data_IF_056580100019
#
_entry.id   IF_056580100019
#
_cell.length_a   1.000
_cell.length_b   1.000
_cell.length_c   1.000
_cell.angle_alpha   90.00
_cell.angle_beta   90.00
_cell.angle_gamma   90.00
#
_symmetry.space_group_name_H-M   'P 1'
#
loop_
_entity.id
_entity.type
_entity.pdbx_description
1 polymer ?
#
# COMPACT_ATOMS: atom_id res chain seq x y z
N UNK A 1 -11.83 28.10 -17.63
CA UNK A 1 -10.70 27.69 -19.00
C UNK A 1 -11.39 26.81 -19.93
N UNK A 2 -11.07 27.22 -21.08
CA UNK A 2 -11.21 25.90 -22.47
C UNK A 2 -10.60 24.83 -21.90
N UNK A 3 -11.16 23.74 -21.83
CA UNK A 3 -10.55 22.43 -21.96
C UNK A 3 -11.00 21.58 -22.79
N UNK A 4 -10.12 20.38 -23.62
CA UNK A 4 -10.43 19.55 -23.78
C UNK A 4 -9.94 18.18 -23.34
N UNK A 5 -10.77 17.58 -23.35
CA UNK A 5 -11.03 16.06 -22.00
C UNK A 5 -10.23 15.08 -23.00
N UNK A 6 -9.44 14.21 -22.68
CA UNK A 6 -8.63 13.45 -23.69
C UNK A 6 -8.75 11.86 -22.90
N UNK A 7 -9.21 10.72 -23.47
CA UNK A 7 -9.43 9.65 -23.08
C UNK A 7 -10.50 9.47 -21.97
N UNK A 8 -11.71 8.94 -23.17
CA UNK A 8 -13.07 8.71 -22.17
C UNK A 8 -13.12 6.43 -21.69
N UNK A 9 -12.46 6.63 -21.24
CA UNK A 9 -12.35 5.28 -20.45
C UNK A 9 -12.40 5.21 -19.25
N UNK A 10 -12.66 4.39 -18.70
CA UNK A 10 -12.68 4.05 -16.72
C UNK A 10 -12.25 5.16 -15.96
N UNK A 11 -11.39 5.80 -15.83
CA UNK A 11 -10.56 7.00 -15.36
C UNK A 11 -11.67 7.97 -15.33
N UNK A 12 -12.14 8.46 -16.64
CA UNK A 12 -13.51 9.40 -17.31
C UNK A 12 -14.27 9.09 -16.38
N UNK A 13 -15.29 7.72 -16.59
CA UNK A 13 -16.24 7.67 -16.21
C UNK A 13 -16.24 8.03 -14.84
N UNK A 14 -15.66 7.44 -14.11
CA UNK A 14 -15.38 7.41 -12.60
C UNK A 14 -15.23 8.81 -12.04
N UNK A 15 -14.67 9.72 -12.92
CA UNK A 15 -14.38 10.68 -11.71
C UNK A 15 -15.18 12.21 -13.05
N UNK A 16 -15.70 12.22 -13.60
CA UNK A 16 -15.96 13.41 -14.60
C UNK A 16 -16.64 14.08 -13.71
N UNK A 17 -17.65 13.51 -12.86
CA UNK A 17 -18.46 14.34 -11.84
C UNK A 17 -17.42 15.35 -10.93
N UNK A 18 -16.38 15.21 -10.70
CA UNK A 18 -15.25 16.02 -10.39
C UNK A 18 -14.78 16.57 -10.73
N UNK A 19 -14.81 17.23 -12.30
CA UNK A 19 -14.12 18.39 -12.68
C UNK A 19 -14.80 19.61 -12.64
N UNK A 20 -13.74 20.56 -12.27
CA UNK A 20 -14.47 21.98 -11.89
C UNK A 20 -15.47 22.33 -13.06
N UNK A 21 -16.75 22.40 -12.49
CA UNK A 21 -18.00 22.74 -12.62
C UNK A 21 -17.95 24.49 -13.51
N UNK A 22 -16.73 24.98 -13.36
CA UNK A 22 -16.36 26.39 -14.16
C UNK A 22 -15.52 26.69 -15.20
N UNK A 23 -14.81 25.31 -15.86
CA UNK A 23 -14.40 24.98 -17.18
C UNK A 23 -15.40 24.81 -18.41
N UNK A 24 -15.10 25.13 -19.21
CA UNK A 24 -15.92 24.56 -20.47
C UNK A 24 -14.97 23.64 -21.45
N UNK A 25 -16.14 22.50 -21.72
CA UNK A 25 -15.46 21.79 -22.49
C UNK A 25 -15.62 21.46 -23.91
N UNK A 26 -14.51 22.07 -24.52
CA UNK A 26 -14.83 22.56 -26.17
C UNK A 26 -14.54 21.28 -27.32
N UNK A 27 -14.00 20.00 -26.66
CA UNK A 27 -14.06 18.82 -27.22
C UNK A 27 -13.58 17.16 -26.41
N UNK A 28 -14.20 16.73 -27.04
CA UNK A 28 -13.71 15.34 -25.81
C UNK A 28 -13.00 14.36 -27.33
N UNK A 29 -11.90 13.65 -26.95
CA UNK A 29 -10.67 13.42 -27.43
C UNK A 29 -11.23 11.73 -27.28
N UNK A 30 -10.46 10.75 -28.07
CA UNK A 30 -10.58 9.24 -27.73
C UNK A 30 -9.24 8.95 -28.93
N UNK A 31 -8.93 8.20 -28.77
CA UNK A 31 -8.54 7.38 -29.34
C UNK A 31 -9.49 5.95 -30.28
N UNK A 32 -10.31 5.81 -29.73
CA UNK A 32 -11.02 4.70 -30.36
C UNK A 32 -12.33 5.60 -31.00
N UNK A 33 -11.94 4.86 -32.42
CA UNK A 33 -12.79 5.17 -33.68
C UNK A 33 -13.86 5.27 -33.34
N UNK A 34 -14.71 4.28 -32.80
CA UNK A 34 -15.81 3.85 -32.69
C UNK A 34 -16.53 5.13 -31.77
N UNK A 35 -16.00 5.89 -30.94
CA UNK A 35 -16.39 7.17 -30.44
C UNK A 35 -16.67 8.56 -31.43
N UNK A 36 -16.51 8.80 -32.28
CA UNK A 36 -16.10 9.63 -33.07
C UNK A 36 -17.85 10.20 -33.71
N UNK A 37 -18.00 11.65 -33.17
CA UNK A 37 -19.18 12.02 -33.36
C UNK A 37 -20.09 11.67 -32.37
N UNK A 38 -19.92 11.15 -32.03
CA UNK A 38 -20.97 11.04 -30.63
C UNK A 38 -20.66 12.59 -29.58
N UNK A 39 -21.97 12.35 -28.63
CA UNK A 39 -21.83 13.53 -28.23
C UNK A 39 -22.27 13.28 -26.83
N UNK A 40 -21.62 13.92 -25.57
CA UNK A 40 -21.14 13.57 -24.36
C UNK A 40 -21.79 15.36 -23.89
N UNK A 41 -22.97 15.55 -23.09
CA UNK A 41 -23.20 17.00 -22.55
C UNK A 41 -23.16 17.99 -23.56
N UNK A 42 -23.79 17.51 -24.99
CA UNK A 42 -23.57 17.81 -26.07
C UNK A 42 -22.49 18.79 -26.67
N UNK A 43 -21.10 18.10 -26.00
CA UNK A 43 -20.29 18.39 -26.54
C UNK A 43 -19.91 17.26 -27.85
N UNK A 44 -19.00 17.30 -28.83
CA UNK A 44 -18.41 15.92 -29.74
C UNK A 44 -17.54 15.47 -29.17
N UNK A 45 -16.97 14.14 -29.73
CA UNK A 45 -16.08 13.35 -29.33
C UNK A 45 -15.42 13.08 -30.73
N UNK A 46 -14.43 13.73 -30.79
CA UNK A 46 -13.23 13.93 -32.18
C UNK A 46 -12.10 13.48 -32.02
N UNK A 47 -11.73 13.31 -33.39
CA UNK A 47 -10.57 12.80 -33.40
C UNK A 47 -8.93 13.54 -32.83
N UNK A 48 -8.14 12.74 -32.18
CA UNK A 48 -7.18 13.60 -31.77
C UNK A 48 -6.13 14.43 -32.97
N UNK A 49 -6.62 14.05 -34.26
CA UNK A 49 -5.64 14.29 -34.82
C UNK A 49 -6.07 16.47 -35.84
N UNK A 50 -7.49 16.41 -34.88
CA UNK A 50 -8.30 17.34 -35.65
C UNK A 50 -7.83 18.60 -34.02
N UNK A 51 -7.16 18.40 -33.16
CA UNK A 51 -6.86 19.25 -31.67
C UNK A 51 -6.43 20.53 -32.66
N UNK A 52 -5.82 20.99 -33.38
CA UNK A 52 -5.69 21.95 -34.11
C UNK A 52 -6.15 22.72 -34.53
N UNK A 53 -7.51 22.51 -34.46
CA UNK A 53 -8.57 23.29 -35.01
C UNK A 53 -9.84 23.63 -33.87
N UNK A 54 -9.14 23.97 -32.40
CA UNK A 54 -9.97 24.25 -31.20
C UNK A 54 -9.16 25.14 -30.57
N UNK A 55 -9.89 26.02 -30.24
CA UNK A 55 -8.97 27.14 -29.29
C UNK A 55 -9.26 25.93 -27.58
N UNK A 56 -8.34 26.03 -26.92
CA UNK A 56 -8.00 25.50 -25.72
C UNK A 56 -6.91 26.24 -24.78
N UNK A 57 -7.66 25.91 -23.62
CA UNK A 57 -5.86 26.28 -22.98
C UNK A 57 -5.03 25.27 -22.20
N UNK A 58 -6.45 23.88 -21.86
CA UNK A 58 -5.68 22.65 -21.38
C UNK A 58 -6.21 21.83 -22.20
N UNK A 59 -5.47 21.04 -21.93
CA UNK A 59 -5.73 18.98 -22.38
C UNK A 59 -5.29 18.73 -21.60
N UNK A 60 -6.68 18.02 -21.17
CA UNK A 60 -6.77 16.93 -19.77
C UNK A 60 -7.21 15.43 -20.16
N UNK A 61 -5.57 15.01 -19.79
CA UNK A 61 -5.78 13.12 -20.01
C UNK A 61 -6.47 13.05 -18.78
N UNK A 62 -7.44 12.10 -19.05
CA UNK A 62 -8.45 10.98 -18.10
C UNK A 62 -8.27 9.53 -18.84
N UNK A 63 -6.87 9.09 -18.88
CA UNK A 63 -6.71 7.56 -19.55
C UNK A 63 -5.29 7.48 -18.48
N UNK A 64 -5.70 6.01 -18.24
CA UNK A 64 -4.49 5.23 -17.93
C UNK A 64 -3.29 5.19 -18.45
N UNK A 65 -3.70 4.85 -19.57
CA UNK A 65 -2.54 5.38 -21.02
C UNK A 65 -2.00 6.90 -21.22
N UNK A 66 -2.07 7.32 -19.89
CA UNK A 66 -1.49 9.01 -20.14
C UNK A 66 -0.29 9.15 -20.46
N UNK A 67 0.50 8.62 -20.30
CA UNK A 67 2.09 8.86 -21.21
C UNK A 67 2.26 8.44 -22.21
N UNK A 68 1.57 7.71 -23.17
CA UNK A 68 1.02 7.24 -24.33
C UNK A 68 0.70 8.48 -24.87
N UNK A 69 -0.70 8.70 -24.82
CA UNK A 69 -1.74 9.83 -25.24
C UNK A 69 -0.23 11.36 -24.79
N UNK A 70 0.26 11.54 -24.14
CA UNK A 70 1.15 12.36 -23.67
C UNK A 70 2.34 12.61 -24.95
N UNK A 71 2.57 11.74 -25.13
CA UNK A 71 3.57 11.72 -26.27
C UNK A 71 3.11 12.09 -27.63
N UNK A 72 2.08 11.55 -28.01
CA UNK A 72 1.00 11.66 -29.25
C UNK A 72 0.72 13.10 -29.25
N UNK A 73 0.45 13.99 -28.15
CA UNK A 73 -0.35 15.10 -27.96
C UNK A 73 0.95 15.99 -28.67
N UNK A 74 2.33 15.53 -27.97
CA UNK A 74 3.56 16.57 -27.97
C UNK A 74 3.67 16.41 -29.76
N UNK A 75 3.51 15.36 -30.43
CA UNK A 75 3.84 14.65 -31.64
C UNK A 75 2.70 15.82 -32.66
N UNK A 76 2.33 15.82 -32.17
CA UNK A 76 0.83 16.73 -32.74
C UNK A 76 0.94 18.37 -32.44
N UNK A 77 2.21 18.38 -31.74
CA UNK A 77 2.60 19.86 -31.76
C UNK A 77 1.40 20.72 -30.28
N UNK A 78 1.11 20.18 -29.17
CA UNK A 78 0.72 20.37 -28.08
C UNK A 78 1.68 20.79 -27.27
N UNK A 79 2.28 21.90 -26.73
CA UNK A 79 3.15 22.57 -25.95
C UNK A 79 3.03 21.53 -24.67
N UNK A 80 3.79 21.34 -24.01
CA UNK A 80 3.72 20.70 -22.74
C UNK A 80 3.19 21.17 -21.45
N UNK A 81 3.42 22.59 -21.35
CA UNK A 81 2.51 23.14 -20.31
C UNK A 81 0.91 23.71 -20.45
N UNK A 82 0.64 22.72 -21.87
CA UNK A 82 -1.08 22.89 -21.91
C UNK A 82 -1.57 21.34 -21.91
N UNK A 83 -0.47 20.44 -21.26
CA UNK A 83 -1.02 18.77 -21.27
C UNK A 83 -0.94 18.98 -20.04
N UNK A 84 -2.19 18.13 -19.25
CA UNK A 84 -2.36 17.87 -17.53
C UNK A 84 -3.08 16.50 -17.14
N UNK A 85 -2.65 16.40 -16.24
CA UNK A 85 -3.43 14.70 -16.29
C UNK A 85 -4.67 15.06 -15.26
N UNK A 86 -5.65 14.57 -15.60
CA UNK A 86 -6.71 14.70 -15.12
C UNK A 86 -7.52 14.83 -13.38
N UNK A 87 -6.60 13.57 -13.03
CA UNK A 87 -6.29 13.68 -11.48
C UNK A 87 -6.07 15.21 -10.90
N UNK A 88 -5.07 15.69 -11.30
CA UNK A 88 -4.49 17.24 -10.89
C UNK A 88 -5.53 18.21 -10.94
N UNK A 89 -7.00 17.72 -11.67
CA UNK A 89 -7.89 18.82 -11.60
C UNK A 89 -9.35 18.33 -10.41
N UNK A 90 -8.90 17.47 -9.46
CA UNK A 90 -9.57 17.00 -8.70
C UNK A 90 -9.43 17.70 -7.33
N UNK A 91 -9.84 18.18 -6.79
CA UNK A 91 -9.49 19.16 -5.25
C UNK A 91 -10.41 18.89 -4.38
N UNK A 92 -11.68 18.49 -4.22
CA UNK A 92 -12.78 18.47 -3.71
C UNK A 92 -12.44 17.41 -2.19
N UNK A 93 -12.49 17.90 -1.27
CA UNK A 93 -12.10 17.58 0.25
C UNK A 93 -13.23 17.14 0.94
N UNK A 94 -13.03 16.02 1.61
CA UNK A 94 -14.30 15.27 2.41
C UNK A 94 -13.25 15.22 3.64
N UNK A 95 -14.08 15.81 4.92
CA UNK A 95 -13.26 15.52 5.75
C UNK A 95 -14.47 14.42 6.83
N UNK A 96 -13.91 13.81 7.17
CA UNK A 96 -14.64 12.87 8.39
C UNK A 96 -13.99 12.78 9.64
N UNK A 97 -14.48 14.04 10.52
CA UNK A 97 -14.18 14.80 11.66
C UNK A 97 -15.19 13.80 12.99
N UNK A 98 -14.34 13.65 14.52
CA UNK A 98 -15.08 12.80 15.53
C UNK A 98 -15.87 14.79 16.08
N UNK A 99 -17.32 14.73 16.49
CA UNK A 99 -17.75 15.24 17.21
C UNK A 99 -16.83 15.67 18.21
N UNK A 100 -16.26 16.59 18.45
CA UNK A 100 -15.46 17.33 19.10
C UNK A 100 -14.68 16.84 20.21
N UNK A 101 -13.70 16.15 20.56
CA UNK A 101 -12.96 16.13 21.67
C UNK A 101 -12.42 17.55 21.24
N UNK A 102 -12.31 18.22 22.46
CA UNK A 102 -12.00 19.50 22.79
C UNK A 102 -10.14 19.33 22.25
N UNK A 103 -9.56 19.65 21.17
CA UNK A 103 -8.15 19.21 20.79
C UNK A 103 -7.74 20.57 21.74
N UNK A 104 -6.47 20.18 22.49
CA UNK A 104 -5.74 21.73 22.81
C UNK A 104 -4.78 22.59 21.72
N UNK A 105 -5.47 23.49 21.16
CA UNK A 105 -4.87 24.15 20.85
C UNK A 105 -3.27 23.89 20.36
N UNK A 106 -2.52 24.44 21.23
CA UNK A 106 -1.19 24.04 21.45
C UNK A 106 -0.51 22.64 20.93
N UNK A 107 -1.21 21.56 20.11
CA UNK A 107 -0.70 20.65 19.44
C UNK A 107 -0.07 20.24 18.52
N UNK A 108 0.88 20.25 17.79
CA UNK A 108 1.57 20.27 16.67
C UNK A 108 0.84 19.32 16.19
N UNK A 109 0.44 19.59 14.75
CA UNK A 109 -0.23 19.20 13.72
C UNK A 109 0.88 18.36 12.80
N UNK A 110 0.41 17.10 12.82
CA UNK A 110 0.67 15.81 11.73
C UNK A 110 -0.24 15.58 10.68
N UNK A 111 0.40 15.30 8.86
CA UNK A 111 -0.77 14.65 8.04
C UNK A 111 0.26 13.70 7.66
N UNK A 112 -0.37 12.76 8.02
CA UNK A 112 -0.18 11.11 7.30
C UNK A 112 -0.89 11.47 5.92
N UNK A 113 -0.03 11.60 4.74
CA UNK A 113 -0.84 11.57 3.34
C UNK A 113 -0.56 9.73 2.76
N UNK A 114 -1.31 9.46 2.63
CA UNK A 114 -1.60 7.74 2.28
C UNK A 114 -2.15 7.61 1.27
N UNK A 115 -1.85 6.64 0.08
CA UNK A 115 -2.58 5.80 -1.10
C UNK A 115 -3.70 5.74 -1.24
N UNK A 116 -4.49 4.74 0.05
CA UNK A 116 -5.87 4.58 0.38
C UNK A 116 -6.36 4.64 1.98
N UNK A 117 -7.46 4.30 2.18
CA UNK A 117 -8.01 4.43 3.71
C UNK A 117 -8.88 2.91 3.81
N UNK A 118 -8.57 1.49 3.94
CA UNK A 118 -8.63 0.39 3.74
C UNK A 118 -8.31 -0.68 4.75
N UNK A 119 -8.46 -1.53 4.40
CA UNK A 119 -8.53 -2.92 5.26
C UNK A 119 -7.08 -3.81 4.58
N UNK A 120 -5.90 -2.86 4.39
CA UNK A 120 -4.79 -3.35 4.18
C UNK A 120 -3.23 -3.29 5.21
N UNK A 121 -2.19 -3.66 4.90
CA UNK A 121 -1.34 -3.65 5.52
C UNK A 121 -0.66 -1.99 5.54
N UNK A 122 -0.60 -1.26 4.01
CA UNK A 122 -0.05 -0.01 4.20
C UNK A 122 -1.41 0.95 5.18
N UNK A 123 -2.54 1.00 4.87
CA UNK A 123 -3.62 1.84 5.82
C UNK A 123 -3.38 1.33 7.35
N UNK A 124 -3.34 0.26 7.59
CA UNK A 124 -3.02 -0.71 8.69
C UNK A 124 -1.13 0.19 9.63
N UNK A 125 -0.63 0.24 8.95
CA UNK A 125 0.82 0.88 9.25
C UNK A 125 0.15 2.36 9.91
N UNK A 126 -0.66 3.15 9.07
CA UNK A 126 -0.74 4.70 8.93
C UNK A 126 -1.86 4.30 10.28
N UNK A 127 -2.59 3.43 10.31
CA UNK A 127 -3.18 3.67 11.72
C UNK A 127 -2.60 3.63 12.85
N UNK A 128 -1.34 2.28 12.95
CA UNK A 128 -0.42 2.02 14.06
C UNK A 128 0.76 3.34 14.22
N UNK A 129 0.98 3.94 13.24
CA UNK A 129 1.69 5.43 12.85
C UNK A 129 0.84 6.40 14.17
N UNK A 130 -0.42 6.31 13.31
CA UNK A 130 -1.58 7.92 13.75
C UNK A 130 -1.49 7.53 15.37
N UNK A 131 -2.25 6.48 15.99
CA UNK A 131 -1.67 5.76 17.24
C UNK A 131 -0.66 6.01 17.77
N UNK A 132 0.53 6.21 17.59
CA UNK A 132 1.69 6.30 18.32
C UNK A 132 1.98 7.98 18.72
N UNK A 133 1.81 8.84 17.62
CA UNK A 133 1.40 9.86 17.51
C UNK A 133 0.30 10.56 18.63
N UNK A 134 -0.44 9.98 18.17
CA UNK A 134 -1.80 10.10 19.05
C UNK A 134 -1.11 10.40 20.94
N UNK A 135 -0.66 9.47 21.16
CA UNK A 135 -0.18 8.83 22.26
C UNK A 135 0.72 9.80 22.81
N UNK A 136 1.81 10.01 21.98
CA UNK A 136 2.90 11.32 21.97
C UNK A 136 2.18 12.57 22.22
N UNK A 137 1.17 12.76 22.13
CA UNK A 137 0.60 14.46 22.37
C UNK A 137 0.03 14.90 20.68
N UNK A 138 0.67 14.56 19.57
CA UNK A 138 0.34 14.82 18.39
C UNK A 138 -1.05 15.16 18.33
N UNK A 139 -1.70 16.28 17.27
CA UNK A 139 -2.96 16.19 16.21
C UNK A 139 -3.00 15.15 14.77
N UNK A 140 -3.70 14.61 14.86
CA UNK A 140 -2.92 13.73 13.61
C UNK A 140 -4.25 13.52 12.68
N UNK A 141 -3.96 13.83 11.42
CA UNK A 141 -4.88 13.77 10.18
C UNK A 141 -4.35 13.03 9.42
N UNK A 142 -5.02 12.01 8.80
CA UNK A 142 -5.20 10.50 7.56
C UNK A 142 -5.55 11.77 6.57
N UNK A 143 -5.02 11.83 5.33
CA UNK A 143 -5.61 11.85 4.29
C UNK A 143 -4.89 10.94 2.93
N UNK A 144 -5.92 10.56 1.95
CA UNK A 144 -5.82 9.52 0.94
C UNK A 144 -6.59 10.19 -0.31
N UNK A 145 -6.71 9.39 -1.16
CA UNK A 145 -7.41 9.58 -2.62
C UNK A 145 -8.40 8.80 -2.73
N UNK A 146 -8.48 7.45 -1.72
CA UNK A 146 -9.82 6.79 -1.62
C UNK A 146 -10.04 6.30 -0.41
N UNK A 147 -10.93 6.16 0.03
CA UNK A 147 -11.51 5.52 1.08
C UNK A 147 -12.67 4.63 0.95
N UNK A 148 -12.16 3.66 2.29
CA UNK A 148 -13.51 2.56 2.70
C UNK A 148 -14.67 3.34 3.73
N UNK A 149 -15.75 3.29 3.47
CA UNK A 149 -17.08 3.59 4.16
C UNK A 149 -16.60 3.33 5.44
N UNK A 150 -16.81 1.88 6.13
CA UNK A 150 -16.34 0.81 7.22
C UNK A 150 -14.79 1.41 7.93
N UNK A 151 -14.47 1.56 7.12
CA UNK A 151 -12.99 2.00 7.91
C UNK A 151 -12.62 3.03 8.20
N UNK A 152 -13.07 4.66 7.02
CA UNK A 152 -13.47 5.77 7.67
C UNK A 152 -14.15 6.12 9.09
N UNK A 153 -15.37 4.86 9.01
CA UNK A 153 -16.19 5.20 10.59
C UNK A 153 -15.77 4.88 11.26
N UNK A 154 -15.06 3.64 11.26
CA UNK A 154 -14.44 2.56 12.26
C UNK A 154 -13.58 3.58 13.28
N UNK A 155 -12.73 4.51 12.42
CA UNK A 155 -11.20 4.79 12.74
C UNK A 155 -11.43 6.45 12.94
N UNK A 156 -12.24 6.90 12.26
CA UNK A 156 -12.58 8.50 12.65
C UNK A 156 -13.25 8.71 13.94
N UNK A 157 -14.17 7.51 14.50
CA UNK A 157 -14.64 7.31 15.86
C UNK A 157 -13.34 7.11 17.36
N UNK A 158 -12.22 6.82 16.52
CA UNK A 158 -11.53 6.40 17.21
C UNK A 158 -9.72 7.47 17.39
N UNK A 159 -10.38 8.87 17.04
CA UNK A 159 -10.18 9.99 17.68
C UNK A 159 -8.96 10.57 16.37
N UNK A 160 -9.04 9.81 14.96
CA UNK A 160 -7.90 10.03 14.07
C UNK A 160 -8.71 11.26 12.88
N UNK A 161 -8.37 12.02 12.60
CA UNK A 161 -9.08 12.93 11.66
C UNK A 161 -9.00 12.32 10.09
N UNK A 162 -10.46 11.71 9.94
CA UNK A 162 -9.99 11.31 8.25
C UNK A 162 -10.37 12.18 7.22
N UNK A 163 -9.63 12.39 6.18
CA UNK A 163 -9.69 12.77 4.80
C UNK A 163 -9.90 12.22 4.05
N UNK A 164 -10.55 12.69 2.57
CA UNK A 164 -10.61 12.04 1.31
C UNK A 164 -10.31 13.23 0.31
N UNK A 165 -9.56 13.24 0.05
CA UNK A 165 -9.33 14.07 -1.80
C UNK A 165 -8.63 12.79 -3.21
N UNK A 166 -9.76 12.92 -3.95
CA UNK A 166 -9.47 11.81 -5.03
C UNK A 166 -7.68 12.20 -5.39
N UNK A 167 -7.98 13.71 -5.92
CA UNK A 167 -6.56 14.24 -6.47
C UNK A 167 -5.25 14.10 -6.01
N UNK A 168 -5.60 13.79 -4.21
CA UNK A 168 -4.02 13.98 -3.78
C UNK A 168 -2.37 13.92 -4.02
N UNK A 169 -2.57 12.66 -4.67
CA UNK A 169 -1.21 12.53 -4.69
C UNK A 169 -0.15 13.39 -5.97
N UNK A 170 -1.26 14.03 -6.52
CA UNK A 170 -1.12 15.13 -7.93
C UNK A 170 -1.27 16.42 -7.46
N UNK A 171 -1.71 16.67 -6.76
CA UNK A 171 -2.52 17.98 -6.52
C UNK A 171 -1.44 19.07 -6.09
N UNK A 172 -1.55 19.73 -7.47
CA UNK A 172 -0.86 21.47 -6.83
C UNK A 172 -0.72 22.11 -5.85
N UNK A 173 0.43 22.87 -5.04
CA UNK A 173 -0.04 23.85 -4.10
C UNK A 173 -1.18 24.60 -3.91
N UNK A 174 -1.56 25.70 -4.79
CA UNK A 174 -2.28 26.24 -5.24
C UNK A 174 -3.49 25.58 -5.08
N UNK A 175 -4.13 24.15 -4.99
CA UNK A 175 -5.60 23.44 -4.91
C UNK A 175 -5.10 23.03 -3.04
N UNK A 176 -3.65 22.61 -2.41
CA UNK A 176 -4.09 21.96 -1.33
C UNK A 176 -3.16 22.90 -0.11
N UNK A 177 -3.35 24.48 -0.14
CA UNK A 177 -2.32 25.41 0.11
C UNK A 177 -3.33 25.07 1.91
N UNK A 178 -4.15 24.15 2.33
CA UNK A 178 -4.34 23.94 3.68
C UNK A 178 -3.78 22.86 4.29
N UNK A 179 -2.65 22.63 3.43
CA UNK A 179 -1.38 21.53 4.15
C UNK A 179 -0.79 22.58 4.87
N UNK A 180 -0.26 23.65 4.98
CA UNK A 180 0.08 24.66 5.44
C UNK A 180 0.17 24.76 7.02
N UNK A 181 -1.30 24.46 7.35
CA UNK A 181 -1.66 23.95 9.23
C UNK A 181 -1.29 23.00 9.81
N UNK A 182 -0.25 22.17 8.89
CA UNK A 182 0.50 20.91 9.62
C UNK A 182 1.99 21.31 9.96
N UNK A 183 2.14 20.67 10.95
CA UNK A 183 4.09 21.04 11.30
C UNK A 183 4.60 19.91 10.24
N UNK A 184 4.54 18.90 10.29
CA UNK A 184 4.98 17.76 9.42
C UNK A 184 4.24 16.89 8.90
N UNK A 185 4.82 16.81 7.38
CA UNK A 185 3.47 15.70 6.54
C UNK A 185 4.54 14.74 6.28
N UNK A 186 3.93 13.40 6.12
CA UNK A 186 4.39 12.15 6.15
C UNK A 186 3.84 11.24 4.95
N UNK A 187 4.12 11.36 3.84
CA UNK A 187 3.78 11.64 2.55
C UNK A 187 3.89 9.58 2.86
N UNK A 188 3.15 8.80 3.12
CA UNK A 188 3.21 7.29 3.31
C UNK A 188 3.24 6.71 2.36
N UNK A 189 3.91 6.17 1.50
CA UNK A 189 4.06 5.18 0.39
C UNK A 189 4.58 5.90 -0.58
N UNK A 190 5.22 5.37 -1.89
CA UNK A 190 5.68 6.27 -3.29
C UNK A 190 4.73 6.70 -4.30
N UNK A 191 3.70 5.88 -4.56
CA UNK A 191 2.51 6.77 -4.98
C UNK A 191 2.39 8.45 -4.01
N UNK A 192 2.61 8.69 -2.82
CA UNK A 192 2.76 10.16 -2.46
C UNK A 192 4.01 11.27 -2.99
N UNK A 193 4.81 10.46 -3.88
CA UNK A 193 5.67 11.53 -3.82
C UNK A 193 5.72 12.72 -4.77
N UNK A 194 5.20 12.67 -5.63
CA UNK A 194 4.79 13.78 -5.75
C UNK A 194 4.10 14.99 -5.27
N UNK A 195 3.19 14.38 -4.18
CA UNK A 195 2.68 15.87 -3.00
C UNK A 195 3.93 15.76 -2.11
N UNK A 196 4.84 14.78 -2.18
CA UNK A 196 6.21 15.44 -1.53
C UNK A 196 6.96 16.18 -1.60
N UNK A 197 6.98 16.17 -3.12
CA UNK A 197 7.79 17.09 -3.57
C UNK A 197 7.39 18.68 -4.07
N UNK A 198 6.13 18.07 -4.26
CA UNK A 198 5.14 19.77 -4.29
C UNK A 198 5.19 20.50 -3.37
N UNK A 199 5.47 20.17 -1.87
CA UNK A 199 5.07 20.49 -1.02
C UNK A 199 6.21 21.00 0.25
N UNK A 200 7.60 19.87 -0.08
CA UNK A 200 8.74 19.72 0.34
C UNK A 200 9.51 20.83 0.72
N UNK A 201 9.20 21.95 0.08
CA UNK A 201 9.79 23.41 0.55
C UNK A 201 9.36 24.15 1.11
N UNK A 202 7.84 23.92 2.13
CA UNK A 202 7.09 24.83 2.07
C UNK A 202 6.83 24.03 3.61
N UNK A 203 6.90 22.82 3.73
CA UNK A 203 6.00 22.00 4.99
C UNK A 203 7.41 20.89 5.11
N UNK A 204 7.85 20.73 6.66
CA UNK A 204 8.35 19.68 6.77
C UNK A 204 7.58 18.22 5.93
N UNK A 205 8.73 17.78 5.74
CA UNK A 205 7.95 16.53 4.61
C UNK A 205 8.93 15.55 4.88
N UNK A 206 8.48 14.31 5.10
CA UNK A 206 9.54 13.30 4.93
C UNK A 206 8.73 12.13 3.73
N UNK A 207 8.81 10.98 3.05
CA UNK A 207 8.87 10.07 2.26
C UNK A 207 8.87 8.90 3.18
N UNK A 208 7.86 8.08 3.32
CA UNK A 208 8.42 6.69 3.59
C UNK A 208 7.97 5.71 2.98
N UNK A 209 8.90 4.83 2.47
CA UNK A 209 8.22 3.73 1.25
C UNK A 209 8.27 2.52 2.40
N UNK A 210 6.87 2.21 1.56
CA UNK A 210 6.25 0.54 1.72
C UNK A 210 6.41 -0.38 0.26
N UNK A 211 6.83 -0.23 -0.55
CA UNK A 211 7.12 -0.45 -1.97
C UNK A 211 7.93 -1.73 -2.23
N UNK A 212 7.32 -2.56 -2.59
CA UNK A 212 7.92 -3.49 -3.78
C UNK A 212 7.78 -3.42 -5.31
N UNK A 213 8.85 -3.25 -6.08
CA UNK A 213 9.07 -3.16 -7.24
C UNK A 213 8.28 -2.92 -7.96
N UNK A 214 7.03 -3.09 -8.19
CA UNK A 214 6.05 -3.18 -9.25
C UNK A 214 5.32 -1.84 -8.84
N UNK A 215 5.59 -1.26 -7.84
CA UNK A 215 4.29 0.27 -7.89
C UNK A 215 5.44 1.40 -8.41
N UNK A 216 6.65 1.10 -8.97
CA UNK A 216 7.44 2.24 -9.70
C UNK A 216 7.29 2.17 -10.83
N UNK A 217 6.67 1.14 -11.73
CA UNK A 217 6.37 1.27 -12.96
C UNK A 217 4.89 2.24 -12.95
N UNK A 218 3.74 2.32 -12.12
CA UNK A 218 2.39 2.87 -11.67
C UNK A 218 2.55 4.21 -11.90
N UNK A 219 3.64 4.90 -11.39
CA UNK A 219 4.07 6.01 -11.74
C UNK A 219 5.05 7.24 -12.67
N UNK A 220 5.30 6.14 -13.92
CA UNK A 220 6.15 5.83 -14.81
C UNK A 220 6.27 7.48 -15.80
N UNK A 221 5.06 8.02 -16.20
CA UNK A 221 4.33 9.06 -16.55
C UNK A 221 5.44 10.23 -16.21
N UNK A 222 5.72 10.49 -14.37
CA UNK A 222 6.50 11.25 -13.84
C UNK A 222 8.08 11.07 -13.84
N UNK A 223 8.01 10.08 -14.08
CA UNK A 223 9.76 9.38 -13.39
C UNK A 223 10.78 10.49 -13.92
N UNK A 224 10.69 11.36 -15.06
CA UNK A 224 11.57 12.25 -15.38
C UNK A 224 11.82 13.47 -14.52
N UNK A 225 10.54 13.78 -14.63
CA UNK A 225 10.28 15.14 -13.14
C UNK A 225 10.39 14.74 -11.73
N UNK A 226 10.08 13.43 -11.05
CA UNK A 226 10.78 12.92 -9.95
C UNK A 226 11.82 12.49 -10.15
N UNK A 227 12.96 12.36 -11.11
CA UNK A 227 14.12 12.49 -10.80
C UNK A 227 15.38 13.57 -10.87
N UNK A 228 14.55 14.73 -11.51
CA UNK A 228 15.08 15.95 -11.41
C UNK A 228 14.44 16.65 -10.21
N UNK A 229 13.26 16.26 -9.85
CA UNK A 229 13.26 17.15 -8.51
C UNK A 229 13.99 16.40 -7.44
N UNK A 230 14.11 15.46 -6.99
CA UNK A 230 14.78 14.73 -6.00
C UNK A 230 16.22 15.10 -6.03
N UNK A 231 16.94 15.59 -7.28
CA UNK A 231 18.38 16.39 -6.99
C UNK A 231 18.20 17.28 -6.10
N UNK A 232 17.11 18.27 -6.88
CA UNK A 232 16.91 19.94 -5.66
C UNK A 232 16.52 19.49 -4.14
N UNK A 233 15.81 18.44 -4.33
CA UNK A 233 14.98 18.80 -2.47
C UNK A 233 15.92 18.15 -1.22
N UNK A 234 15.37 18.81 -0.27
CA UNK A 234 15.56 18.41 0.90
C UNK A 234 14.87 17.27 1.51
N UNK A 235 14.34 16.83 0.73
CA UNK A 235 13.10 15.68 1.18
C UNK A 235 13.78 14.33 2.00
N UNK A 236 13.51 14.55 3.10
CA UNK A 236 14.06 13.27 3.88
C UNK A 236 13.27 11.93 3.62
N UNK A 237 13.97 10.74 3.10
CA UNK A 237 13.34 9.99 2.62
C UNK A 237 13.82 8.83 3.58
N UNK A 238 12.51 7.83 4.24
CA UNK A 238 12.40 6.53 4.58
C UNK A 238 12.18 5.29 4.01
N UNK A 239 12.48 3.50 4.22
CA UNK A 239 12.45 2.74 4.00
C UNK A 239 12.03 1.99 4.96
N UNK A 240 10.38 1.16 5.28
CA UNK A 240 10.19 -0.07 5.98
C UNK A 240 11.64 -1.19 6.16
N UNK A 241 12.32 -1.62 4.81
CA UNK A 241 13.36 -2.50 5.03
C UNK A 241 14.69 -1.76 4.00
N UNK A 242 15.22 -2.96 4.05
CA UNK A 242 16.62 -2.33 3.13
C UNK A 242 15.98 -3.21 1.65
N UNK A 243 15.53 -4.08 0.98
CA UNK A 243 14.36 -4.08 0.55
C UNK A 243 13.98 -2.98 -0.19
N UNK A 244 12.82 -2.08 0.36
CA UNK A 244 11.98 -1.44 -0.13
C UNK A 244 12.97 0.01 -0.26
N UNK A 245 14.18 0.35 0.00
CA UNK A 245 15.00 1.33 0.17
C UNK A 245 15.91 0.79 -1.43
N UNK A 246 16.02 -0.35 -1.05
CA UNK A 246 17.07 -0.60 -2.62
C UNK A 246 16.51 -0.64 -3.95
N UNK A 247 14.76 -1.32 -3.97
CA UNK A 247 13.41 -1.36 -5.12
C UNK A 247 13.63 0.04 -4.96
N UNK A 248 13.55 0.95 -4.73
CA UNK A 248 13.28 2.76 -4.83
C UNK A 248 14.57 3.25 -5.62
N UNK A 249 15.96 3.06 -4.77
CA UNK A 249 17.19 4.05 -5.16
C UNK A 249 17.40 2.92 -6.70
N UNK A 250 17.42 1.41 -7.02
CA UNK A 250 17.04 1.06 -8.15
C UNK A 250 16.29 2.06 -9.30
N UNK A 251 15.22 1.85 -9.02
CA UNK A 251 13.85 2.34 -10.24
C UNK A 251 13.91 3.55 -10.02
N UNK A 252 14.83 4.70 -9.17
CA UNK A 252 14.42 5.88 -9.93
C UNK A 252 16.08 6.45 -9.69
N UNK A 253 17.04 5.57 -9.29
CA UNK A 253 18.00 6.07 -10.17
C UNK A 253 18.63 6.62 -8.43
N UNK A 254 18.13 7.01 -7.03
CA UNK A 254 18.35 7.20 -6.10
C UNK A 254 19.78 6.90 -4.74
N UNK A 255 20.27 7.62 -4.70
CA UNK A 255 21.42 7.12 -3.30
C UNK A 255 20.87 6.24 -2.24
N UNK A 256 21.63 5.19 -2.14
CA UNK A 256 21.18 4.27 -1.01
C UNK A 256 21.87 5.06 0.16
N UNK A 257 22.51 5.91 0.41
CA UNK A 257 23.31 6.47 1.70
C UNK A 257 22.28 7.42 2.38
N UNK A 258 21.40 7.96 1.53
CA UNK A 258 20.07 9.10 1.79
C UNK A 258 18.80 8.25 1.95
N UNK A 259 18.69 7.15 1.60
CA UNK A 259 17.71 6.59 2.51
C UNK A 259 17.63 5.76 3.88
N UNK A 260 17.00 6.44 4.60
CA UNK A 260 17.16 5.86 6.23
C UNK A 260 16.14 4.57 6.31
N UNK A 261 16.20 3.64 6.84
CA UNK A 261 15.66 2.37 7.16
C UNK A 261 15.03 2.77 8.65
N UNK A 262 13.64 2.67 8.54
CA UNK A 262 12.90 2.97 9.39
C UNK A 262 11.24 2.20 9.49
N UNK A 263 11.43 0.94 10.14
CA UNK A 263 10.54 0.04 10.26
C UNK A 263 9.45 0.45 10.99
N UNK A 264 8.39 -0.13 11.06
CA UNK A 264 6.90 0.30 11.24
C UNK A 264 6.89 -0.67 12.51
N UNK A 265 5.95 -0.35 14.01
CA UNK A 265 5.70 -0.93 14.86
C UNK A 265 4.19 -1.23 14.90
N UNK A 266 3.87 -2.30 15.32
CA UNK A 266 2.45 -2.83 15.68
C UNK A 266 2.21 -2.67 17.60
N UNK A 267 0.76 -2.59 17.82
CA UNK A 267 0.53 -2.68 19.47
C UNK A 267 0.90 -4.51 19.32
N UNK A 268 0.93 -4.51 20.42
CA UNK A 268 0.98 -5.92 21.35
C UNK A 268 -0.64 -6.40 21.67
N UNK A 269 -0.51 -7.82 21.04
CA UNK A 269 -1.83 -8.60 21.32
C UNK A 269 -1.70 -9.72 22.60
N UNK A 270 -2.03 -9.85 23.25
CA UNK A 270 -1.86 -11.19 23.84
C UNK A 270 -3.05 -12.28 23.76
N UNK A 271 -2.62 -13.15 23.20
CA UNK A 271 -3.79 -13.95 22.33
C UNK A 271 -3.76 -15.57 23.41
N UNK A 272 -4.89 -15.73 23.51
CA UNK A 272 -5.18 -17.18 24.00
C UNK A 272 -4.21 -18.53 23.55
N UNK A 273 -3.85 -19.54 24.10
CA UNK A 273 -3.03 -20.33 23.45
C UNK A 273 -4.56 -21.75 23.34
N UNK A 274 -4.56 -21.65 21.99
CA UNK A 274 -5.63 -23.06 21.46
C UNK A 274 -4.80 -24.11 21.88
N UNK A 275 -5.81 -25.23 22.27
CA UNK A 275 -5.35 -26.57 22.83
C UNK A 275 -4.73 -27.38 21.36
N UNK A 276 -3.97 -27.59 21.13
CA UNK A 276 -3.18 -27.77 20.03
C UNK A 276 -3.35 -29.82 20.62
N UNK A 277 -4.79 -30.62 19.67
CA UNK A 277 -4.48 -31.69 19.62
C UNK A 277 -3.68 -32.47 18.44
N UNK A 278 -2.30 -32.15 18.30
CA UNK A 278 -1.13 -32.36 17.44
C UNK A 278 -1.37 -31.97 15.80
N UNK A 279 -2.97 -31.60 15.65
CA UNK A 279 -2.91 -30.74 14.63
C UNK A 279 -1.71 -29.36 13.80
N UNK A 280 -1.27 -28.97 12.80
CA UNK A 280 -0.32 -28.46 12.49
C UNK A 280 -1.64 -27.43 11.72
N UNK A 281 -1.65 -26.46 11.52
CA UNK A 281 -2.34 -25.45 10.85
C UNK A 281 -1.28 -24.23 10.43
N UNK A 282 -1.17 -24.05 8.69
CA UNK A 282 -0.28 -23.64 7.91
C UNK A 282 -1.25 -22.30 7.71
N UNK A 283 -1.01 -21.06 7.36
CA UNK A 283 -2.10 -20.31 7.01
C UNK A 283 -1.22 -19.02 6.05
N UNK A 284 -1.70 -19.01 4.69
CA UNK A 284 -1.51 -17.60 3.95
C UNK A 284 -1.98 -16.73 4.20
N UNK A 285 -1.73 -15.67 4.28
CA UNK A 285 -2.58 -14.32 5.14
C UNK A 285 -2.59 -12.90 3.91
N UNK A 286 -3.27 -12.90 3.54
CA UNK A 286 -3.53 -11.41 2.62
C UNK A 286 -4.45 -11.58 1.22
N UNK A 287 -4.21 -10.66 0.44
CA UNK A 287 -5.37 -10.47 -0.78
C UNK A 287 -4.98 -11.52 -2.12
N UNK A 288 -5.45 -11.97 -2.77
CA UNK A 288 -5.36 -12.96 -3.50
C UNK A 288 -5.71 -12.20 -4.76
N UNK A 289 -3.86 -12.50 -5.64
CA UNK A 289 -3.75 -12.21 -6.66
C UNK A 289 -2.45 -12.63 -7.33
N UNK A 290 -2.06 -12.60 -7.99
CA UNK A 290 -0.70 -13.43 -9.04
C UNK A 290 0.75 -13.06 -7.89
N UNK A 291 1.03 -12.08 -7.65
CA UNK A 291 2.16 -11.57 -6.70
C UNK A 291 2.40 -12.23 -5.19
N UNK A 292 0.91 -12.54 -4.98
CA UNK A 292 1.21 -13.26 -3.39
C UNK A 292 0.97 -14.59 -3.72
N UNK A 293 1.25 -15.33 -4.63
CA UNK A 293 1.42 -16.52 -4.97
C UNK A 293 0.57 -17.56 -3.79
N UNK A 294 -0.35 -17.41 -3.48
CA UNK A 294 -1.14 -18.51 -3.24
C UNK A 294 -1.54 -19.88 -3.58
N UNK A 295 -0.78 -19.69 -5.39
CA UNK A 295 -1.11 -21.27 -5.86
C UNK A 295 0.12 -21.88 -5.70
N UNK A 296 1.27 -21.46 -5.49
CA UNK A 296 2.23 -21.86 -5.00
C UNK A 296 2.31 -23.03 -3.61
N UNK A 297 1.32 -22.33 -2.75
CA UNK A 297 0.98 -22.94 -1.78
C UNK A 297 0.37 -24.07 -1.51
N UNK A 298 -0.76 -23.85 -2.29
CA UNK A 298 -1.23 -24.88 -2.74
C UNK A 298 -0.98 -26.08 -3.80
N UNK A 299 0.25 -25.76 -4.33
CA UNK A 299 1.09 -26.88 -4.87
C UNK A 299 1.64 -27.61 -3.85
N UNK A 300 2.51 -26.35 -3.14
CA UNK A 300 3.68 -27.65 -1.88
C UNK A 300 3.28 -28.50 -1.21
N UNK A 301 1.47 -28.06 -0.93
CA UNK A 301 0.72 -29.28 0.11
C UNK A 301 0.32 -29.89 -0.87
N UNK A 302 0.38 -30.50 -2.36
CA UNK A 302 -0.02 -31.41 -2.74
C UNK A 302 1.09 -32.09 -2.78
N UNK A 303 2.34 -31.64 -2.83
CA UNK A 303 3.77 -32.68 -2.84
C UNK A 303 3.75 -33.34 -1.45
N UNK A 304 3.02 -33.07 0.47
CA UNK A 304 3.31 -33.87 1.39
C UNK A 304 1.86 -35.23 1.14
N UNK A 305 2.60 -36.02 1.83
CA UNK A 305 1.66 -37.18 1.57
C UNK A 305 0.85 -36.90 1.99
N UNK A 306 -0.43 -38.04 1.91
CA UNK A 306 -2.09 -38.17 2.01
C UNK A 306 -1.93 -38.11 3.58
N UNK A 307 -1.54 -38.97 4.52
CA UNK A 307 -1.81 -38.72 5.91
C UNK A 307 -1.37 -37.91 6.23
N UNK A 308 0.06 -36.88 6.09
CA UNK A 308 0.41 -35.27 6.30
C UNK A 308 -0.60 -34.24 5.85
N UNK A 309 -1.36 -34.25 4.22
CA UNK A 309 -2.58 -33.34 4.25
C UNK A 309 -3.76 -33.59 5.21
N UNK A 310 -4.26 -34.46 5.72
CA UNK A 310 -5.70 -34.94 6.45
C UNK A 310 -5.36 -35.18 7.73
N UNK A 311 -4.07 -34.98 8.32
CA UNK A 311 -4.12 -34.68 9.63
C UNK A 311 -3.67 -33.17 10.25
N UNK A 312 -3.31 -32.39 8.79
CA UNK A 312 -3.42 -31.29 9.07
C UNK A 312 -4.36 -30.12 8.60
N UNK A 313 -4.09 -28.34 8.73
CA UNK A 313 -5.20 -27.69 7.60
C UNK A 313 -4.19 -26.96 7.27
N UNK A 314 -4.37 -26.22 6.42
CA UNK A 314 -4.18 -25.47 5.33
C UNK A 314 -4.81 -24.64 4.80
N UNK A 315 -5.11 -22.97 5.14
CA UNK A 315 -5.83 -22.10 5.37
C UNK A 315 -5.33 -20.80 4.01
N UNK A 316 -6.36 -20.57 3.52
CA UNK A 316 -5.99 -19.15 2.90
C UNK A 316 -7.01 -18.51 2.81
N UNK A 317 -6.37 -16.93 3.22
CA UNK A 317 -7.24 -16.16 4.23
C UNK A 317 -7.13 -14.47 3.21
N UNK A 318 -8.28 -13.80 3.09
CA UNK A 318 -8.03 -13.00 2.04
C UNK A 318 -9.13 -12.61 1.33
N UNK A 319 -8.98 -11.23 0.54
CA UNK A 319 -9.89 -10.80 -0.88
C UNK A 319 -9.47 -11.23 -1.66
N UNK A 320 -10.52 -11.36 -2.91
CA UNK A 320 -10.14 -11.43 -3.65
C UNK A 320 -9.89 -10.64 -4.93
N UNK A 321 -8.71 -9.99 -5.28
CA UNK A 321 -8.56 -8.99 -6.35
C UNK A 321 -8.22 -9.46 -8.09
N UNK A 322 -7.99 -10.88 -8.02
CA UNK A 322 -8.56 -11.24 -9.57
C UNK A 322 -8.79 -12.60 -9.11
N UNK A 323 -9.87 -12.96 -9.90
CA UNK A 323 -10.96 -13.55 -10.12
C UNK A 323 -10.81 -14.87 -10.77
N UNK A 324 -9.36 -14.55 -12.07
CA UNK A 324 -9.04 -15.40 -13.06
C UNK A 324 -8.19 -16.35 -12.27
N UNK A 325 -7.55 -15.66 -11.27
CA UNK A 325 -6.10 -16.46 -10.69
C UNK A 325 -6.72 -17.69 -9.05
N UNK A 326 -8.12 -16.55 -8.53
CA UNK A 326 -9.02 -17.54 -7.48
C UNK A 326 -9.43 -18.26 -8.22
N UNK A 327 -10.00 -18.25 -9.06
CA UNK A 327 -11.07 -19.79 -9.90
C UNK A 327 -9.31 -20.69 -9.96
N UNK A 328 -8.48 -20.78 -10.32
CA UNK A 328 -7.29 -21.43 -10.21
C UNK A 328 -7.00 -22.36 -9.02
N UNK A 329 -6.87 -21.63 -7.82
CA UNK A 329 -7.01 -21.65 -6.73
C UNK A 329 -8.00 -22.86 -6.43
N UNK A 330 -9.43 -21.73 -6.41
CA UNK A 330 -10.59 -22.66 -5.81
C UNK A 330 -10.64 -24.33 -6.59
N UNK A 331 -10.72 -24.51 -7.91
CA UNK A 331 -10.89 -25.25 -8.77
C UNK A 331 -9.86 -26.64 -7.94
N UNK A 332 -8.35 -26.21 -7.78
CA UNK A 332 -7.64 -26.74 -7.34
C UNK A 332 -7.45 -27.39 -5.54
N UNK A 333 -8.05 -26.47 -4.97
CA UNK A 333 -8.92 -27.00 -4.08
C UNK A 333 -10.13 -27.85 -3.76
N UNK A 334 -10.88 -27.82 -4.29
CA UNK A 334 -12.47 -28.52 -4.45
C UNK A 334 -12.11 -29.65 -4.22
N UNK A 335 -12.90 -30.24 -3.18
CA UNK A 335 -12.94 -31.85 -2.81
C UNK A 335 -11.40 -32.04 -1.84
N UNK A 336 -10.92 -30.97 -1.32
CA UNK A 336 -9.74 -31.31 -0.14
C UNK A 336 -10.27 -30.77 0.60
N UNK A 337 -10.67 -31.82 1.64
CA UNK A 337 -11.00 -30.39 2.91
C UNK A 337 -9.77 -30.28 4.10
N UNK A 338 -8.72 -30.29 3.90
CA UNK A 338 -7.66 -30.22 4.31
C UNK A 338 -7.30 -28.77 3.97
N UNK A 339 -7.26 -28.25 2.54
CA UNK A 339 -6.77 -27.35 2.29
C UNK A 339 -8.43 -26.19 2.17
N UNK A 340 -8.56 -25.05 2.50
CA UNK A 340 -9.68 -24.04 3.12
C UNK A 340 -9.25 -22.58 3.03
N UNK A 341 -10.09 -22.06 1.34
CA UNK A 341 -10.50 -20.95 1.69
C UNK A 341 -11.92 -20.47 2.08
N UNK A 342 -10.69 -19.30 3.18
CA UNK A 342 -12.06 -18.97 4.66
C UNK A 342 -12.22 -17.02 4.43
N UNK A 343 -12.04 -17.12 3.07
CA UNK A 343 -12.59 -15.62 2.34
C UNK A 343 -11.95 -14.25 3.36
N UNK A 344 -12.69 -13.31 3.25
CA UNK A 344 -12.05 -11.77 4.01
C UNK A 344 -12.15 -11.70 5.17
N UNK A 345 -11.78 -11.62 5.74
CA UNK A 345 -11.97 -11.45 7.19
C UNK A 345 -11.49 -9.83 7.59
N UNK A 346 -12.67 -9.55 8.94
CA UNK A 346 -12.42 -8.38 9.65
C UNK A 346 -11.17 -8.53 10.75
N UNK A 347 -10.64 -7.30 11.43
CA UNK A 347 -9.43 -7.34 11.68
C UNK A 347 -9.88 -8.31 13.46
N UNK A 348 -11.01 -8.30 13.64
CA UNK A 348 -11.69 -9.01 14.86
C UNK A 348 -11.50 -10.20 14.42
N UNK A 349 -11.82 -10.76 13.16
CA UNK A 349 -12.59 -12.33 13.04
C UNK A 349 -10.86 -12.63 12.42
N UNK A 350 -10.04 -11.92 11.87
CA UNK A 350 -8.73 -12.47 11.56
C UNK A 350 -7.28 -12.56 13.06
N UNK A 351 -7.99 -11.89 13.70
CA UNK A 351 -7.78 -12.05 15.70
C UNK A 351 -7.71 -13.36 15.83
N UNK A 352 -9.05 -13.66 15.97
CA UNK A 352 -9.68 -14.73 16.35
C UNK A 352 -8.87 -16.23 16.16
N UNK A 353 -8.38 -15.61 14.15
CA UNK A 353 -8.20 -16.94 13.84
C UNK A 353 -6.64 -17.32 14.12
N UNK A 354 -5.95 -16.47 13.95
CA UNK A 354 -4.70 -16.03 14.59
C UNK A 354 -3.83 -17.77 15.79
N UNK A 355 -5.59 -17.71 16.62
CA UNK A 355 -5.61 -18.37 18.23
C UNK A 355 -4.99 -19.97 17.41
N UNK A 356 -5.90 -19.87 16.31
CA UNK A 356 -5.93 -21.57 15.64
C UNK A 356 -4.41 -21.88 14.67
N UNK A 357 -3.32 -20.70 14.09
CA UNK A 357 -2.66 -20.77 13.35
C UNK A 357 -1.33 -21.46 14.05
N UNK A 358 -1.07 -21.82 13.53
CA UNK A 358 0.75 -22.52 13.99
C UNK A 358 1.96 -21.71 13.47
N UNK A 359 1.59 -21.85 11.71
CA UNK A 359 2.96 -21.23 11.10
C UNK A 359 2.07 -20.31 9.73
N UNK A 360 2.61 -19.11 9.36
CA UNK A 360 2.13 -18.31 8.87
C UNK A 360 3.14 -18.26 7.80
N UNK A 361 2.65 -18.61 6.13
CA UNK A 361 3.45 -18.75 5.17
C UNK A 361 3.47 -17.72 4.23
N UNK A 362 4.58 -17.06 3.94
CA UNK A 362 4.82 -16.10 2.84
C UNK A 362 5.18 -16.25 1.32
N UNK A 363 4.51 -16.71 0.09
CA UNK A 363 4.69 -17.26 -0.83
C UNK A 363 4.91 -16.00 -2.14
N UNK A 364 4.65 -14.57 -1.56
CA UNK A 364 5.11 -13.49 -2.36
C UNK A 364 5.86 -13.86 -3.11
N UNK A 365 6.28 -13.49 -4.92
CA UNK A 365 7.29 -13.18 -5.45
C UNK A 365 8.35 -12.06 -5.05
N UNK A 366 7.56 -10.63 -4.07
CA UNK A 366 8.44 -9.76 -3.23
C UNK A 366 7.29 -9.18 -2.79
N UNK A 367 8.10 -8.91 -1.22
CA UNK A 367 7.60 -8.08 -0.22
C UNK A 367 8.43 -7.38 0.42
N UNK A 368 8.18 -6.22 0.89
CA UNK A 368 9.05 -5.30 1.66
C UNK A 368 9.36 -5.22 3.12
N UNK A 369 7.90 -5.28 3.78
CA UNK A 369 7.92 -5.85 5.60
C UNK A 369 6.22 -6.26 4.95
N UNK A 370 6.54 -7.89 5.25
CA UNK A 370 4.89 -8.59 5.33
C UNK A 370 4.33 -8.59 6.77
N UNK A 371 3.25 -7.57 7.07
CA UNK A 371 2.67 -6.79 8.49
C UNK A 371 1.98 -8.30 8.89
N UNK A 372 1.97 -9.36 8.04
CA UNK A 372 1.21 -10.86 8.72
C UNK A 372 2.20 -11.53 9.13
N UNK A 373 3.83 -11.97 8.81
CA UNK A 373 5.08 -12.22 9.55
C UNK A 373 4.97 -11.49 11.16
N UNK A 374 5.33 -9.82 11.25
CA UNK A 374 5.24 -9.13 12.31
C UNK A 374 3.82 -9.21 13.22
N UNK A 375 3.01 -9.47 12.54
CA UNK A 375 1.83 -10.23 13.75
C UNK A 375 1.79 -11.45 13.73
N UNK A 376 2.53 -12.35 13.16
CA UNK A 376 3.02 -13.74 13.50
C UNK A 376 3.75 -14.01 15.11
N UNK A 377 4.71 -13.07 14.82
CA UNK A 377 5.87 -12.44 15.71
C UNK A 377 5.94 -12.12 16.44
N UNK A 378 4.70 -11.23 16.94
CA UNK A 378 4.20 -10.67 17.73
C UNK A 378 2.91 -11.59 18.21
N UNK A 379 2.89 -12.63 18.09
CA UNK A 379 1.99 -13.63 18.88
C UNK A 379 2.33 -15.23 19.45
N UNK A 380 3.81 -15.13 19.18
CA UNK A 380 4.43 -16.09 19.22
C UNK A 380 4.27 -17.09 18.28
N UNK A 381 3.81 -16.32 16.73
CA UNK A 381 4.18 -17.87 16.27
C UNK A 381 5.83 -17.63 15.12
N UNK A 382 5.80 -19.04 14.50
CA UNK A 382 6.34 -18.75 13.14
C UNK A 382 6.36 -19.27 12.23
N UNK A 383 7.01 -18.78 11.01
CA UNK A 383 6.77 -18.63 9.72
C UNK A 383 7.54 -19.82 9.14
N UNK A 384 6.66 -19.80 7.79
CA UNK A 384 7.98 -19.72 6.40
C UNK A 384 7.66 -19.20 5.29
N UNK A 385 9.08 -18.14 5.11
CA UNK A 385 8.79 -17.15 4.34
C UNK A 385 10.00 -17.61 3.33
N UNK A 386 9.69 -16.71 2.06
CA UNK A 386 10.54 -17.17 1.19
C UNK A 386 11.95 -15.62 1.21
N UNK A 387 12.84 -16.21 0.65
CA UNK A 387 14.23 -15.16 0.63
C UNK A 387 14.59 -14.11 0.00
N UNK A 388 13.50 -13.29 -0.79
CA UNK A 388 12.98 -12.72 -1.85
C UNK A 388 11.91 -11.44 -0.88
N UNK A 389 12.33 -11.45 1.04
CA UNK A 389 10.95 -10.58 1.09
C UNK A 389 12.13 -9.89 2.32
N UNK A 390 11.72 -8.14 2.55
CA UNK A 390 12.51 -7.44 3.37
C UNK A 390 12.17 -8.21 4.60
N UNK A 391 11.54 -9.07 5.31
CA UNK A 391 11.51 -9.55 6.99
C UNK A 391 12.40 -10.73 7.15
N UNK A 392 12.98 -11.08 5.64
CA UNK A 392 14.24 -12.46 5.72
C UNK A 392 15.42 -11.99 6.38
N UNK A 393 15.47 -10.87 6.49
CA UNK A 393 16.55 -10.27 7.57
C UNK A 393 16.32 -10.49 9.06
N UNK A 394 15.42 -10.53 9.28
CA UNK A 394 14.73 -10.89 10.93
C UNK A 394 14.59 -12.26 11.37
N UNK A 395 14.80 -13.35 10.13
CA UNK A 395 14.62 -14.66 10.31
C UNK A 395 16.36 -15.32 10.49
N UNK A 396 16.34 -16.12 11.46
CA UNK A 396 17.71 -16.53 11.32
C UNK A 396 16.59 -17.87 11.37
N UNK A 397 17.41 -18.92 10.02
CA UNK A 397 16.53 -19.99 9.81
C UNK A 397 16.64 -21.26 10.83
N UNK A 398 15.46 -22.11 10.61
CA UNK A 398 15.10 -22.75 11.57
C UNK A 398 15.19 -22.18 12.94
N UNK A 399 15.32 -20.97 13.85
CA UNK A 399 15.64 -20.77 14.95
C UNK A 399 14.15 -20.15 15.22
N UNK A 400 13.72 -19.30 14.59
CA UNK A 400 12.60 -18.07 14.63
C UNK A 400 11.75 -18.19 13.54
N UNK A 401 12.17 -18.58 11.99
CA UNK A 401 10.91 -19.18 10.93
C UNK A 401 12.26 -20.06 10.46
N UNK A 402 11.38 -20.15 9.27
CA UNK A 402 12.07 -21.27 8.18
C UNK A 402 12.16 -20.28 6.74
N UNK A 403 13.46 -20.26 5.86
CA UNK A 403 13.53 -19.63 4.63
C UNK A 403 13.67 -20.51 3.92
N UNK A 404 12.85 -20.51 2.58
CA UNK A 404 12.97 -20.79 1.21
C UNK A 404 13.07 -19.71 0.16
N UNK A 405 13.88 -20.88 -0.70
CA UNK A 405 14.06 -20.27 -2.49
C UNK A 405 12.95 -19.91 -2.99
N UNK A 406 12.60 -18.11 -3.13
CA UNK A 406 11.20 -17.96 -3.71
C UNK A 406 11.47 -18.48 -5.31
N UNK A 407 9.66 -18.99 -5.38
CA UNK A 407 9.15 -19.60 -6.86
C UNK A 407 9.63 -20.83 -6.15
N UNK A 408 10.48 -21.99 -5.58
CA UNK A 408 10.58 -22.89 -5.42
C UNK A 408 9.44 -23.98 -4.52
N UNK A 409 8.80 -24.59 -5.58
CA UNK A 409 7.69 -25.38 -4.73
C UNK A 409 7.98 -26.42 -3.90
N UNK A 410 9.23 -26.97 -4.23
CA UNK A 410 9.89 -28.19 -3.85
C UNK A 410 10.54 -27.75 -2.39
N UNK A 411 11.16 -26.76 -2.12
CA UNK A 411 11.78 -26.34 -0.91
C UNK A 411 10.52 -25.73 -0.11
N UNK A 412 9.38 -25.12 -0.70
CA UNK A 412 8.07 -24.68 0.60
C UNK A 412 8.08 -25.88 1.14
N UNK A 413 7.56 -26.66 -0.27
CA UNK A 413 6.85 -28.22 0.33
C UNK A 413 7.77 -28.89 1.97
N UNK A 414 9.26 -28.80 1.30
CA UNK A 414 9.95 -29.34 2.76
C UNK A 414 10.31 -28.69 3.67
N UNK A 415 10.04 -26.97 3.74
CA UNK A 415 9.69 -26.71 4.91
C UNK A 415 8.51 -26.73 5.63
N UNK A 416 7.22 -26.86 5.15
CA UNK A 416 6.44 -27.30 5.41
C UNK A 416 6.27 -28.80 6.21
N UNK A 417 7.12 -30.00 5.63
CA UNK A 417 7.84 -31.37 5.92
C UNK A 417 8.35 -30.99 7.34
N UNK A 418 9.06 -30.38 7.64
CA UNK A 418 10.39 -29.60 8.59
C UNK A 418 9.30 -29.77 9.73
N UNK A 419 8.68 -28.76 9.57
CA UNK A 419 7.63 -28.77 10.97
C UNK A 419 6.64 -29.82 11.19
N UNK A 420 6.27 -30.50 10.00
CA UNK A 420 5.22 -32.07 10.36
C UNK A 420 5.63 -32.96 10.94
N UNK A 421 7.05 -32.93 10.89
CA UNK A 421 8.09 -33.76 11.45
C UNK A 421 8.84 -33.30 12.89
N UNK A 422 8.63 -31.79 13.27
CA UNK A 422 9.38 -31.40 13.97
C UNK A 422 8.48 -30.46 14.94
N UNK A 423 7.05 -31.36 15.04
CA UNK A 423 5.94 -30.21 15.92
C UNK A 423 6.43 -29.66 16.66
N UNK A 424 7.66 -30.24 17.64
CA UNK A 424 7.85 -29.75 18.80
C UNK A 424 8.43 -28.34 19.27
N UNK A 425 9.04 -28.23 17.77
CA UNK A 425 10.08 -26.81 17.48
C UNK A 425 8.91 -25.79 17.28
N UNK A 426 7.76 -25.85 17.05
CA UNK A 426 6.90 -24.67 16.75
C UNK A 426 7.01 -23.48 17.66
N UNK A 427 6.79 -24.20 18.73
CA UNK A 427 6.31 -23.16 20.40
C UNK A 427 8.05 -22.63 20.86
N UNK A 428 9.52 -23.21 20.28
CA UNK A 428 9.86 -22.42 20.98
C UNK A 428 10.45 -21.44 19.59
N UNK A 429 10.35 -22.08 18.30
CA UNK A 429 10.72 -21.05 17.12
C UNK A 429 9.77 -19.73 17.12
N UNK A 430 8.13 -20.37 17.98
CA UNK A 430 7.37 -19.09 18.10
C UNK A 430 7.92 -18.06 19.07
N UNK A 431 8.49 -18.83 20.15
CA UNK A 431 9.11 -18.00 21.24
C UNK A 431 10.27 -16.75 20.87
N UNK A 432 11.23 -17.22 20.30
CA UNK A 432 12.09 -16.56 19.58
C UNK A 432 11.32 -15.47 18.60
N UNK A 433 10.63 -15.79 17.45
CA UNK A 433 10.22 -14.78 16.82
C UNK A 433 9.36 -13.77 17.67
N UNK A 434 8.67 -14.22 18.52
CA UNK A 434 8.20 -13.10 19.71
C UNK A 434 9.50 -11.95 20.28
N UNK A 435 10.27 -12.77 20.65
CA UNK A 435 11.71 -11.70 21.14
C UNK A 435 12.11 -10.83 19.99
N UNK A 436 12.55 -11.18 18.55
CA UNK A 436 12.44 -10.14 17.36
C UNK A 436 11.05 -9.06 17.35
N UNK A 437 10.19 -9.52 17.50
CA UNK A 437 9.04 -8.45 17.39
C UNK A 437 9.26 -7.93 18.74
N UNK A 438 9.47 -7.75 20.02
CA UNK A 438 9.57 -7.20 20.93
C UNK A 438 11.07 -6.40 20.65
N UNK A 439 12.16 -7.00 20.14
CA UNK A 439 13.58 -5.98 19.72
C UNK A 439 12.82 -4.76 18.83
N UNK A 440 12.22 -4.76 17.56
CA UNK A 440 12.57 -4.27 16.48
C UNK A 440 10.80 -3.71 16.19
N UNK A 441 9.58 -4.69 16.19
CA UNK A 441 8.11 -4.48 16.07
C UNK A 441 7.77 -4.39 16.50
N UNK A 442 8.30 -3.76 18.08
CA UNK A 442 6.59 -3.20 19.08
C UNK A 442 6.89 -2.47 18.96
N UNK A 443 5.25 -1.64 19.69
CA UNK A 443 4.96 -0.14 19.48
C UNK A 443 5.90 0.68 20.69
N UNK A 444 6.36 0.18 21.31
CA UNK A 444 7.02 0.58 22.16
C UNK A 444 8.43 1.15 21.64
N UNK A 445 9.18 0.43 21.18
CA UNK A 445 10.32 0.77 20.00
C UNK A 445 9.87 1.20 18.78
N UNK A 446 8.96 1.58 18.50
CA UNK A 446 8.89 2.39 17.56
C UNK A 446 7.87 3.83 17.64
N UNK A 447 7.67 4.24 19.16
CA UNK A 447 7.93 5.34 19.73
C UNK A 447 8.66 5.79 19.95
N UNK A 448 9.71 5.33 20.31
CA UNK A 448 11.43 5.74 20.66
C UNK A 448 12.48 6.19 19.63
N UNK A 449 11.79 5.11 18.38
CA UNK A 449 12.81 5.73 17.17
C UNK A 449 11.81 6.79 16.84
N UNK A 450 10.80 6.86 17.09
CA UNK A 450 9.80 7.73 16.29
C UNK A 450 9.82 9.43 16.54
N UNK A 451 10.26 9.10 18.05
CA UNK A 451 10.36 10.46 18.69
C UNK A 451 11.59 10.86 18.33
N UNK A 452 12.77 10.30 18.05
CA UNK A 452 13.92 11.20 17.97
C UNK A 452 14.35 11.20 16.76
N UNK A 453 13.59 10.64 15.64
CA UNK A 453 13.09 11.38 14.13
C UNK A 453 12.01 12.65 13.64
N UNK A 454 11.89 12.66 14.59
CA UNK A 454 10.44 13.79 14.80
C UNK A 454 11.38 14.85 15.58
N UNK A 455 11.72 14.65 16.44
CA UNK A 455 13.42 15.99 17.24
C UNK A 455 13.78 15.94 16.00
N UNK A 456 14.76 15.18 15.00
CA UNK A 456 15.33 15.38 14.32
C UNK A 456 14.62 16.18 13.02
N UNK A 457 13.60 16.22 12.84
CA UNK A 457 13.02 16.64 11.85
C UNK A 457 12.89 18.47 12.03
N UNK A 458 11.94 18.25 13.24
CA UNK A 458 12.53 20.00 13.80
C UNK A 458 13.62 20.68 14.22
N UNK A 459 14.31 19.82 14.18
CA UNK A 459 16.09 20.49 14.34
C UNK A 459 16.95 20.74 12.98
N UNK A 460 16.45 20.24 11.98
CA UNK A 460 16.83 19.78 10.19
C UNK A 460 16.33 20.32 9.46
N UNK A 461 14.55 20.76 9.44
CA UNK A 461 14.10 20.94 8.49
C UNK A 461 12.97 21.99 9.08
#
# INVERSE_FOLDING_TARGET
MKIIIFGLGKIYRDNAHLLPSQDEIVAYMDNNKELYGQCIDGVKVVSPMDIAVYEYDKVVIMSSYANEIRQQLLQLGVSEGRIVYGLQYIYERKIYDMPQAIVPEKRKKILIATSNLGYHGGAMVCIFLANALLEEGYSVTIAAPIGDAAFIKEYSQKGIQLEVLEGLPYAKFENIGWILKFDIVIANTYPMILLALEISERVRTVLWLHESKNVYSEMSFWRSDIEQKLLKTKLKIYAVSEMARDNFCGEVGYRKEQVTIFEYGIPSVLDGQADRNGTVTFAVVGTIYPLKQQKLFTDAVELLNKRQQNDNRFWIIGKIADQEYAKKILKQIENKPYIQYLGEKSQKELSALYDNIDVIVVCSKQESLPIVVVEAFMRGKTCIVCDNTGISKYITDKVNGYLYKTNDIGELAAAMQYFLDNKNVIAEMGKNAREVYEEHFSLEKFKMRLRKEIDWLEDNL
#
